data_IF_124291312775
#
_entry.id   IF_124291312775
#
_cell.length_a   1.000
_cell.length_b   1.000
_cell.length_c   1.000
_cell.angle_alpha   90.00
_cell.angle_beta   90.00
_cell.angle_gamma   90.00
#
_symmetry.space_group_name_H-M   'P 1'
#
loop_
_entity.id
_entity.type
_entity.pdbx_description
1 polymer ?
#
# COMPACT_ATOMS: atom_id res chain seq x y z
N UNK A 1 2.75 6.66 -20.61
CA UNK A 1 0.93 7.25 -20.77
C UNK A 1 0.37 6.12 -20.65
N UNK A 2 -0.72 6.45 -20.08
CA UNK A 2 -1.73 5.11 -20.16
C UNK A 2 -2.53 5.05 -21.69
N UNK A 3 -2.66 4.25 -22.36
CA UNK A 3 -2.54 3.59 -23.71
C UNK A 3 -3.87 4.68 -24.33
N UNK A 4 -5.25 5.14 -23.68
CA UNK A 4 -6.58 5.69 -23.35
C UNK A 4 -6.30 7.16 -23.44
N UNK A 5 -5.11 7.97 -23.64
CA UNK A 5 -5.19 9.38 -23.27
C UNK A 5 -6.13 10.44 -22.51
N UNK A 6 -7.08 9.32 -21.21
CA UNK A 6 -7.78 10.01 -20.55
C UNK A 6 -6.87 10.94 -19.41
N UNK A 7 -7.46 12.34 -19.39
CA UNK A 7 -6.91 13.17 -18.35
C UNK A 7 -7.47 12.83 -16.86
N UNK A 8 -6.31 13.09 -15.61
CA UNK A 8 -7.17 12.51 -14.81
C UNK A 8 -7.56 11.38 -14.04
N UNK A 9 -7.10 9.92 -14.75
CA UNK A 9 -7.66 9.03 -14.19
C UNK A 9 -8.33 8.62 -12.85
N UNK A 10 -9.01 8.39 -12.72
CA UNK A 10 -9.49 7.63 -11.51
C UNK A 10 -9.44 5.99 -10.66
N UNK A 11 -8.39 5.84 -9.70
CA UNK A 11 -7.78 4.37 -9.10
C UNK A 11 -8.34 4.30 -7.83
N UNK A 12 -7.98 3.13 -7.44
CA UNK A 12 -8.34 3.30 -5.90
C UNK A 12 -6.64 2.87 -5.37
N UNK A 13 -6.29 2.91 -3.77
CA UNK A 13 -4.94 2.31 -3.78
C UNK A 13 -4.59 0.80 -3.35
N UNK A 14 -5.79 0.16 -2.90
CA UNK A 14 -5.49 -1.12 -2.84
C UNK A 14 -6.72 -1.65 -2.38
N UNK A 15 -6.88 -2.01 -0.71
CA UNK A 15 -7.70 -2.93 -0.64
C UNK A 15 -8.91 -2.30 -0.26
N UNK A 16 -10.02 -2.97 -0.58
CA UNK A 16 -12.02 -2.77 -0.18
C UNK A 16 -12.14 -3.67 1.23
N UNK A 17 -13.59 -2.85 1.60
CA UNK A 17 -14.02 -3.30 2.92
C UNK A 17 -14.71 -4.52 2.67
N UNK A 18 -13.68 -5.80 3.22
CA UNK A 18 -14.48 -7.11 2.66
C UNK A 18 -16.13 -7.09 3.80
N UNK A 19 -16.75 -7.99 2.96
CA UNK A 19 -18.10 -8.20 3.11
C UNK A 19 -17.77 -9.02 4.37
N UNK A 20 -18.51 -8.98 5.77
CA UNK A 20 -18.69 -9.79 7.00
C UNK A 20 -18.95 -11.17 6.49
N UNK A 21 -19.98 -11.31 5.41
CA UNK A 21 -19.69 -12.92 5.32
C UNK A 21 -18.55 -13.63 5.24
N UNK A 22 -17.44 -12.95 4.58
CA UNK A 22 -16.07 -13.62 4.23
C UNK A 22 -15.57 -13.16 5.35
N UNK A 23 -15.35 -12.49 6.11
CA UNK A 23 -14.74 -12.46 7.31
C UNK A 23 -14.64 -13.16 7.97
N UNK A 24 -16.48 -13.85 8.40
CA UNK A 24 -16.92 -15.17 9.13
C UNK A 24 -16.61 -16.38 8.62
N UNK A 25 -16.24 -16.53 7.21
CA UNK A 25 -15.66 -17.40 6.46
C UNK A 25 -14.50 -18.06 6.33
N UNK A 26 -13.42 -16.50 7.05
CA UNK A 26 -11.87 -16.46 6.90
C UNK A 26 -11.57 -17.28 8.80
N UNK A 27 -12.36 -16.48 9.46
CA UNK A 27 -12.55 -16.81 10.83
C UNK A 27 -12.97 -18.36 11.38
N UNK A 28 -13.59 -19.07 10.64
CA UNK A 28 -14.02 -20.63 10.42
C UNK A 28 -13.06 -21.55 9.89
N UNK A 29 -12.38 -21.11 9.20
CA UNK A 29 -11.69 -22.07 7.73
C UNK A 29 -12.43 -22.57 7.38
N UNK A 30 -13.59 -21.39 6.31
CA UNK A 30 -14.56 -22.44 5.53
C UNK A 30 -14.19 -23.30 4.56
N UNK A 31 -14.55 -24.69 4.02
CA UNK A 31 -14.80 -25.17 3.13
C UNK A 31 -14.60 -24.19 1.62
N UNK A 32 -15.22 -23.35 1.77
CA UNK A 32 -16.10 -22.72 0.76
C UNK A 32 -15.05 -21.26 0.34
N UNK A 33 -14.33 -21.12 1.44
CA UNK A 33 -13.54 -19.76 1.45
C UNK A 33 -12.74 -18.98 0.20
N UNK A 34 -12.28 -20.32 -1.05
CA UNK A 34 -11.78 -19.72 -2.08
C UNK A 34 -12.75 -19.56 -2.81
N UNK A 35 -13.97 -20.00 -3.18
CA UNK A 35 -15.11 -19.27 -3.48
C UNK A 35 -15.82 -18.28 -3.18
N UNK A 36 -15.50 -17.89 -2.21
CA UNK A 36 -16.18 -16.74 -0.75
C UNK A 36 -15.68 -15.50 -1.02
N UNK A 37 -13.80 -15.68 -1.26
CA UNK A 37 -13.13 -15.23 -1.70
C UNK A 37 -13.18 -14.68 -3.00
N UNK A 38 -13.65 -15.04 -4.55
CA UNK A 38 -14.00 -15.06 -5.18
C UNK A 38 -14.83 -14.03 -5.66
N UNK A 39 -16.14 -14.31 -4.86
CA UNK A 39 -17.25 -13.92 -4.98
C UNK A 39 -17.46 -12.31 -4.46
N UNK A 40 -16.25 -11.94 -2.89
CA UNK A 40 -16.14 -11.06 -2.74
C UNK A 40 -15.21 -9.72 -3.55
N UNK A 41 -14.29 -10.51 -4.48
CA UNK A 41 -13.70 -9.67 -5.32
C UNK A 41 -14.52 -9.42 -6.59
N UNK A 42 -15.51 -10.41 -6.83
CA UNK A 42 -16.20 -9.94 -8.32
C UNK A 42 -17.21 -8.57 -7.39
N UNK A 43 -17.34 -8.62 -6.50
CA UNK A 43 -18.53 -7.62 -5.67
C UNK A 43 -17.20 -6.08 -5.44
N UNK A 44 -16.24 -6.53 -5.40
CA UNK A 44 -15.31 -5.47 -5.19
C UNK A 44 -14.96 -4.58 -6.33
N UNK A 45 -15.08 -5.16 -7.42
CA UNK A 45 -14.84 -5.18 -9.10
C UNK A 45 -15.95 -4.30 -9.36
N UNK A 46 -17.51 -4.85 -9.14
CA UNK A 46 -18.37 -4.11 -9.63
C UNK A 46 -18.62 -2.50 -8.79
N UNK A 47 -18.43 -2.37 -7.33
CA UNK A 47 -18.37 -1.28 -6.69
C UNK A 47 -17.59 -0.05 -7.81
N UNK A 48 -16.25 -0.54 -7.48
CA UNK A 48 -15.16 0.46 -8.91
C UNK A 48 -16.03 1.08 -9.56
N UNK A 49 -16.65 -0.52 -10.41
CA UNK A 49 -16.99 0.18 -11.61
C UNK A 49 -18.30 0.94 -11.67
N UNK A 50 -19.14 0.30 -11.21
CA UNK A 50 -20.68 1.72 -10.92
C UNK A 50 -19.97 2.78 -10.01
N UNK A 51 -19.01 3.00 -9.31
CA UNK A 51 -18.49 4.44 -8.86
C UNK A 51 -17.98 5.13 -10.61
N UNK A 52 -17.34 4.38 -11.26
CA UNK A 52 -17.20 5.16 -12.16
C UNK A 52 -15.35 5.16 -12.10
N UNK A 53 -14.55 4.18 -11.79
CA UNK A 53 -13.29 3.91 -11.60
C UNK A 53 -12.51 3.88 -12.67
N UNK A 54 -11.63 4.21 -13.23
CA UNK A 54 -11.07 4.39 -14.87
C UNK A 54 -10.12 2.77 -14.31
N UNK A 55 -9.07 2.83 -13.51
CA UNK A 55 -8.54 1.77 -12.69
C UNK A 55 -8.57 1.13 -11.76
N UNK A 56 -9.08 -0.31 -11.91
CA UNK A 56 -9.51 -1.25 -11.11
C UNK A 56 -8.19 -2.47 -10.18
N UNK A 57 -8.89 -2.88 -9.21
CA UNK A 57 -8.35 -3.73 -8.31
C UNK A 57 -8.80 -4.90 -8.11
N UNK A 58 -8.30 -6.17 -7.84
CA UNK A 58 -8.99 -7.00 -6.46
C UNK A 58 -9.52 -6.71 -5.17
N UNK A 59 -9.25 -5.16 -4.75
CA UNK A 59 -9.74 -4.56 -3.59
C UNK A 59 -8.78 -5.70 -2.26
N UNK A 60 -7.78 -6.52 -3.05
CA UNK A 60 -7.06 -7.15 -1.42
C UNK A 60 -8.51 -8.51 -1.40
N UNK A 61 -9.12 -8.57 -1.88
CA UNK A 61 -10.00 -9.75 -1.09
C UNK A 61 -10.02 -11.19 -0.72
N UNK A 62 -9.11 -11.73 -1.17
CA UNK A 62 -8.18 -12.96 -0.69
C UNK A 62 -6.51 -13.04 0.45
N UNK A 63 -6.73 -11.58 1.05
CA UNK A 63 -5.58 -11.51 1.97
C UNK A 63 -6.45 -10.87 3.07
N UNK A 64 -6.12 -11.03 4.30
CA UNK A 64 -6.26 -10.66 5.32
C UNK A 64 -5.77 -9.45 5.44
N UNK A 65 -4.77 -8.93 5.00
CA UNK A 65 -3.94 -7.26 4.99
C UNK A 65 -2.97 -7.52 3.75
N UNK A 66 -2.42 -6.51 3.65
CA UNK A 66 -1.57 -5.89 2.01
C UNK A 66 0.05 -6.62 2.01
N UNK A 67 0.41 -7.14 3.17
CA UNK A 67 1.27 -8.00 3.17
C UNK A 67 1.67 -9.51 3.79
N UNK A 68 0.91 -9.61 4.78
CA UNK A 68 1.26 -10.53 5.95
C UNK A 68 0.84 -12.03 4.95
N UNK A 69 0.09 -11.60 4.15
CA UNK A 69 -0.14 -12.95 3.02
C UNK A 69 0.82 -13.36 1.87
N UNK A 70 1.72 -12.96 2.12
CA UNK A 70 3.22 -13.60 1.47
C UNK A 70 3.48 -15.13 2.44
N UNK A 71 3.10 -15.24 3.37
CA UNK A 71 3.45 -16.15 4.30
C UNK A 71 3.14 -17.37 3.86
N UNK A 72 1.81 -17.25 3.01
CA UNK A 72 1.18 -18.46 2.16
C UNK A 72 1.72 -18.84 0.97
N UNK A 73 2.29 -17.79 0.58
CA UNK A 73 3.33 -17.91 -0.66
C UNK A 73 5.14 -17.88 -0.65
N UNK A 74 5.26 -17.59 0.18
CA UNK A 74 7.19 -18.15 0.61
C UNK A 74 7.10 -18.82 1.08
N UNK A 75 8.48 -19.56 1.47
CA UNK A 75 9.13 -21.00 1.88
C UNK A 75 9.43 -19.80 3.30
N UNK A 76 10.42 -20.18 4.52
CA UNK A 76 10.95 -19.90 5.19
C UNK A 76 10.34 -18.49 6.05
N UNK A 77 8.93 -18.31 6.12
CA UNK A 77 8.17 -17.17 6.25
C UNK A 77 7.10 -18.05 6.75
N UNK A 78 6.69 -17.25 8.67
CA UNK A 78 5.55 -17.70 9.65
C UNK A 78 4.72 -16.89 9.97
N UNK A 79 3.56 -16.64 10.44
CA UNK A 79 2.89 -15.72 10.80
C UNK A 79 2.77 -15.69 12.42
N UNK A 80 3.22 -15.12 13.18
CA UNK A 80 2.63 -14.45 14.16
C UNK A 80 2.13 -13.27 14.85
N UNK A 81 1.40 -13.44 16.19
CA UNK A 81 0.68 -12.21 16.69
C UNK A 81 1.72 -11.43 17.34
N UNK A 82 1.72 -10.22 17.62
CA UNK A 82 2.46 -8.95 18.24
C UNK A 82 2.81 -9.50 19.58
N UNK A 83 1.71 -10.30 20.05
CA UNK A 83 1.74 -10.63 21.48
C UNK A 83 3.06 -11.73 21.72
N UNK A 84 2.95 -13.01 20.57
CA UNK A 84 3.93 -13.83 20.31
C UNK A 84 5.60 -13.18 20.17
N UNK A 85 5.20 -12.10 19.31
CA UNK A 85 6.88 -11.26 19.32
C UNK A 85 7.02 -10.56 20.32
N UNK A 86 6.62 -10.41 21.76
CA UNK A 86 6.98 -9.89 22.85
C UNK A 86 8.41 -10.54 23.44
N UNK A 87 8.27 -11.81 23.28
CA UNK A 87 9.31 -12.72 23.48
C UNK A 87 10.88 -12.19 22.74
N UNK A 88 11.07 -11.79 21.93
CA UNK A 88 12.18 -11.32 20.98
C UNK A 88 12.38 -9.53 20.78
N UNK A 89 11.35 -9.03 21.88
CA UNK A 89 11.58 -7.50 22.06
C UNK A 89 12.53 -7.38 23.44
N UNK A 90 13.30 -6.14 23.20
CA UNK A 90 14.10 -6.27 24.40
C UNK A 90 13.52 -5.29 25.36
N UNK A 91 12.67 -4.17 25.30
CA UNK A 91 12.29 -3.65 25.81
C UNK A 91 10.63 -4.01 25.98
N UNK A 92 9.90 -5.24 26.41
CA UNK A 92 8.75 -5.46 26.30
C UNK A 92 7.65 -4.37 26.89
N UNK A 93 8.04 -3.36 28.02
CA UNK A 93 7.06 -2.29 28.21
C UNK A 93 6.98 -1.43 27.48
N UNK A 94 7.82 -0.91 27.04
CA UNK A 94 8.34 0.11 26.09
C UNK A 94 7.12 -0.42 24.73
N UNK A 95 7.47 -1.56 23.87
CA UNK A 95 6.92 -2.66 22.91
C UNK A 95 5.04 -2.36 23.32
N UNK A 96 4.19 -3.00 24.89
CA UNK A 96 3.41 -2.81 24.72
C UNK A 96 2.78 -1.18 25.16
N UNK A 97 3.07 -0.42 25.52
CA UNK A 97 3.01 0.81 25.45
C UNK A 97 2.87 1.70 24.34
N UNK A 98 3.31 1.13 23.21
CA UNK A 98 3.27 1.67 21.68
C UNK A 98 2.45 1.12 21.03
N UNK A 99 2.08 -0.23 21.07
CA UNK A 99 1.20 -1.13 20.71
C UNK A 99 -0.35 -0.15 21.36
N UNK A 100 -0.40 0.07 22.48
CA UNK A 100 -1.37 0.90 23.30
C UNK A 100 -1.89 2.05 22.47
N UNK A 101 -0.46 2.81 22.23
CA UNK A 101 -0.55 4.44 21.67
C UNK A 101 -1.00 3.91 20.46
N UNK A 102 -0.61 3.46 19.88
CA UNK A 102 -1.23 3.24 18.44
C UNK A 102 -2.59 2.58 18.05
N UNK A 103 -3.25 2.00 19.05
CA UNK A 103 -4.70 1.92 18.90
C UNK A 103 -4.37 0.40 18.20
N UNK A 104 -3.48 -0.68 18.44
CA UNK A 104 -3.06 -1.80 17.68
C UNK A 104 -3.42 -2.94 18.80
N UNK A 105 -4.30 -4.17 18.09
CA UNK A 105 -4.96 -4.99 18.70
C UNK A 105 -3.59 -5.70 18.70
N UNK A 106 -2.80 -6.08 19.87
CA UNK A 106 -1.68 -7.05 19.72
C UNK A 106 -1.92 -8.50 19.18
N UNK A 107 -2.97 -8.81 19.27
CA UNK A 107 -3.71 -10.37 19.26
C UNK A 107 -4.55 -10.78 18.07
N UNK A 108 -4.89 -9.45 17.24
CA UNK A 108 -5.61 -9.47 16.17
C UNK A 108 -4.63 -9.39 14.98
N UNK A 109 -3.58 -9.32 14.76
CA UNK A 109 -3.25 -8.31 13.74
C UNK A 109 -1.71 -9.43 13.72
N UNK A 110 -1.11 -10.00 12.79
CA UNK A 110 -0.44 -10.93 12.73
C UNK A 110 0.84 -10.62 11.85
N UNK A 111 1.95 -10.41 12.03
CA UNK A 111 3.58 -10.26 11.59
C UNK A 111 3.95 -11.10 10.65
N UNK A 112 4.29 -11.58 9.66
CA UNK A 112 5.05 -12.44 8.62
C UNK A 112 6.67 -12.30 9.26
N UNK A 113 7.19 -13.49 9.75
CA UNK A 113 8.40 -13.26 10.28
C UNK A 113 9.02 -14.58 9.50
N UNK A 114 10.61 -13.66 9.27
CA UNK A 114 11.41 -14.80 8.42
C UNK A 114 12.10 -16.03 9.36
N UNK A 115 11.80 -17.04 9.06
CA UNK A 115 11.99 -18.35 10.26
C UNK A 115 13.25 -19.26 9.31
N UNK A 116 13.53 -18.94 8.19
CA UNK A 116 14.54 -19.72 7.24
C UNK A 116 14.43 -19.44 6.13
N UNK A 117 15.06 -20.07 5.04
CA UNK A 117 14.98 -19.03 3.71
C UNK A 117 14.07 -18.87 3.02
N UNK A 118 14.22 -17.91 2.43
CA UNK A 118 13.17 -17.43 1.91
C UNK A 118 12.96 -17.63 0.34
N UNK A 119 12.03 -18.27 0.19
CA UNK A 119 12.13 -18.51 -1.28
C UNK A 119 10.54 -18.92 -2.00
N UNK A 120 10.23 -18.30 -3.32
CA UNK A 120 8.65 -18.42 -4.19
C UNK A 120 8.49 -19.64 -4.02
N UNK A 121 7.21 -19.86 -3.51
CA UNK A 121 6.71 -21.51 -3.24
C UNK A 121 5.86 -21.73 -4.36
N UNK A 122 4.84 -20.49 -4.55
CA UNK A 122 3.65 -20.02 -5.35
C UNK A 122 3.53 -18.42 -5.76
N UNK A 123 3.21 -18.05 -6.91
CA UNK A 123 2.70 -16.42 -7.28
C UNK A 123 1.96 -16.16 -6.23
N UNK A 124 2.78 -14.59 -5.64
CA UNK A 124 2.57 -13.63 -5.08
C UNK A 124 0.86 -13.59 -5.41
N UNK A 125 0.67 -12.54 -6.33
CA UNK A 125 -0.39 -12.26 -6.68
C UNK A 125 -1.33 -12.21 -8.34
N UNK A 126 -0.11 -13.41 -9.37
CA UNK A 126 -0.38 -13.69 -10.31
C UNK A 126 -1.96 -14.20 -10.27
N UNK A 127 -1.77 -14.90 -10.13
CA UNK A 127 -4.00 -15.60 -9.78
C UNK A 127 -4.62 -14.73 -9.65
N UNK A 128 -4.93 -13.38 -9.05
CA UNK A 128 -5.44 -12.62 -8.72
C UNK A 128 -6.08 -11.40 -10.02
N UNK A 129 -4.53 -11.78 -10.70
CA UNK A 129 -4.59 -10.69 -11.69
C UNK A 129 -5.37 -11.29 -13.34
N UNK A 130 -5.18 -12.98 -12.65
CA UNK A 130 -5.63 -13.60 -14.07
C UNK A 130 -7.14 -13.51 -13.69
N UNK A 131 -8.02 -13.53 -12.74
CA UNK A 131 -8.98 -13.70 -11.66
C UNK A 131 -9.62 -12.23 -12.80
N UNK A 132 -8.75 -11.21 -12.51
CA UNK A 132 -9.19 -9.81 -12.84
C UNK A 132 -9.39 -9.38 -14.21
N UNK A 133 -8.39 -10.20 -15.00
CA UNK A 133 -8.37 -10.20 -15.97
C UNK A 133 -9.57 -10.89 -16.90
N UNK A 134 -10.17 -12.00 -16.50
CA UNK A 134 -11.37 -12.55 -16.84
C UNK A 134 -12.66 -12.26 -16.49
N UNK A 135 -12.87 -10.57 -15.95
CA UNK A 135 -14.20 -10.98 -14.86
C UNK A 135 -14.04 -8.53 -15.18
N UNK A 136 -13.22 -8.40 -15.92
CA UNK A 136 -13.29 -6.83 -16.02
C UNK A 136 -12.57 -6.69 -17.29
N UNK A 137 -13.29 -5.49 -18.03
CA UNK A 137 -12.32 -4.74 -19.39
C UNK A 137 -11.38 -3.80 -18.93
N UNK A 138 -11.78 -3.13 -17.62
CA UNK A 138 -10.79 -1.51 -17.45
C UNK A 138 -9.51 -1.93 -16.93
N UNK A 139 -8.61 -1.14 -17.43
CA UNK A 139 -7.29 -1.51 -16.96
C UNK A 139 -7.25 -1.87 -15.12
N UNK A 140 -6.17 -2.55 -15.64
CA UNK A 140 -6.11 -2.99 -13.78
C UNK A 140 -4.60 -2.26 -13.23
N UNK A 141 -4.41 -2.40 -11.55
CA UNK A 141 -3.87 -2.26 -10.69
C UNK A 141 -3.70 -3.54 -9.70
N UNK A 142 -2.44 -3.91 -9.84
CA UNK A 142 -2.25 -4.76 -8.69
C UNK A 142 -1.19 -4.58 -8.19
N UNK A 143 -1.05 -4.80 -6.76
CA UNK A 143 -0.62 -4.35 -5.37
C UNK A 143 -0.01 -5.20 -5.03
N UNK A 144 1.64 -5.03 -4.88
CA UNK A 144 2.76 -5.81 -4.11
C UNK A 144 3.30 -4.95 -2.75
N UNK A 145 3.54 -5.92 -1.59
CA UNK A 145 3.98 -5.28 -0.35
C UNK A 145 5.44 -4.78 -1.12
N UNK A 146 6.29 -3.79 -1.01
CA UNK A 146 7.38 -3.31 -1.32
C UNK A 146 8.49 -4.21 -0.08
N UNK A 147 9.83 -4.42 -1.13
CA UNK A 147 11.09 -4.84 -0.95
C UNK A 147 11.53 -4.31 0.32
N UNK A 148 11.40 -2.62 0.42
CA UNK A 148 11.82 -1.88 1.67
C UNK A 148 11.47 -2.53 2.93
N UNK A 149 10.15 -2.29 2.42
CA UNK A 149 8.77 -2.84 3.98
C UNK A 149 9.33 -4.55 3.96
N UNK A 150 9.06 -5.18 3.07
CA UNK A 150 9.52 -6.67 3.58
C UNK A 150 10.68 -6.85 3.96
N UNK A 151 11.72 -6.56 4.02
CA UNK A 151 12.78 -7.07 4.38
C UNK A 151 13.27 -6.02 6.06
N UNK A 152 12.74 -5.15 6.29
CA UNK A 152 12.87 -4.72 7.71
C UNK A 152 11.68 -5.24 8.10
N UNK A 153 10.32 -5.28 8.13
CA UNK A 153 9.62 -5.58 8.96
C UNK A 153 9.38 -7.28 9.42
N UNK A 154 10.07 -7.85 8.12
CA UNK A 154 9.94 -9.68 8.84
C UNK A 154 11.02 -9.94 8.99
N UNK A 155 11.73 -9.18 9.53
CA UNK A 155 13.30 -9.94 10.13
C UNK A 155 13.14 -9.46 11.71
N UNK A 156 13.72 -10.71 12.25
CA UNK A 156 13.72 -10.18 13.74
C UNK A 156 14.56 -10.71 14.29
N UNK A 157 15.46 -10.17 14.98
CA UNK A 157 16.91 -10.73 16.11
C UNK A 157 16.15 -11.93 16.56
N UNK A 158 16.91 -13.03 16.71
CA UNK A 158 16.73 -14.04 17.62
C UNK A 158 15.84 -15.42 16.63
N UNK A 159 15.41 -14.83 15.28
CA UNK A 159 14.09 -15.70 15.07
C UNK A 159 15.35 -15.67 13.50
N UNK A 160 15.59 -14.32 13.05
CA UNK A 160 15.81 -14.71 11.52
C UNK A 160 17.52 -14.49 11.13
N UNK A 161 18.31 -14.22 12.13
CA UNK A 161 19.37 -14.10 12.35
C UNK A 161 20.82 -15.27 12.24
N UNK A 162 19.87 -17.08 12.28
CA UNK A 162 20.23 -17.86 11.65
C UNK A 162 20.73 -18.23 10.49
N UNK A 163 19.67 -17.44 9.58
CA UNK A 163 18.89 -17.83 8.32
C UNK A 163 19.97 -16.27 7.23
N UNK A 164 19.54 -15.14 7.97
CA UNK A 164 19.51 -13.82 7.25
C UNK A 164 20.53 -13.19 8.74
N UNK A 165 21.99 -12.67 8.28
CA UNK A 165 23.13 -12.50 9.59
C UNK A 165 22.43 -10.75 9.76
N UNK A 166 21.61 -9.94 8.25
CA UNK A 166 21.02 -8.92 8.31
C UNK A 166 19.82 -8.37 7.88
N UNK A 167 19.18 -7.89 7.33
CA UNK A 167 18.43 -7.37 6.88
C UNK A 167 18.71 -6.70 5.09
N UNK A 168 19.77 -6.78 5.15
CA UNK A 168 20.47 -6.75 3.86
C UNK A 168 20.72 -7.91 3.09
N UNK A 169 21.32 -8.90 3.94
CA UNK A 169 20.82 -10.29 3.04
C UNK A 169 19.48 -11.14 2.84
N UNK A 170 19.01 -10.68 3.73
CA UNK A 170 17.54 -10.73 3.16
C UNK A 170 16.70 -10.05 2.57
N UNK A 171 17.04 -8.90 2.09
CA UNK A 171 16.87 -8.38 1.09
C UNK A 171 17.34 -8.15 -0.33
N UNK A 172 17.92 -9.39 -0.75
CA UNK A 172 18.70 -10.19 -1.91
C UNK A 172 17.63 -11.51 -2.56
N UNK A 173 17.33 -11.84 -1.45
CA UNK A 173 16.06 -12.87 -1.57
C UNK A 173 14.52 -12.31 -1.67
N UNK A 174 14.46 -11.83 -1.31
CA UNK A 174 13.19 -10.47 -1.29
C UNK A 174 12.88 -10.06 -2.44
N UNK A 175 14.64 -8.84 -3.08
CA UNK A 175 14.17 -8.81 -4.82
C UNK A 175 14.16 -9.53 -5.66
N UNK A 176 14.89 -10.73 -5.40
CA UNK A 176 14.63 -11.87 -6.45
C UNK A 176 13.07 -12.38 -6.70
N UNK A 177 12.41 -12.48 -5.50
CA UNK A 177 11.12 -13.17 -5.81
C UNK A 177 10.41 -11.77 -5.90
N UNK A 178 10.27 -10.72 -5.73
CA UNK A 178 9.55 -9.33 -6.16
C UNK A 178 9.85 -9.39 -7.64
N UNK A 179 11.00 -10.00 -8.48
CA UNK A 179 11.54 -9.48 -9.41
C UNK A 179 11.11 -10.93 -10.44
N UNK A 180 10.69 -11.64 -9.83
CA UNK A 180 10.12 -12.75 -10.36
C UNK A 180 8.78 -12.62 -10.75
N UNK A 181 7.93 -12.77 -10.06
CA UNK A 181 6.34 -11.69 -9.71
C UNK A 181 6.17 -10.82 -10.78
N UNK A 182 7.21 -9.98 -10.36
CA UNK A 182 6.94 -8.41 -11.67
C UNK A 182 6.94 -8.84 -13.00
N UNK A 183 7.94 -9.97 -13.50
CA UNK A 183 8.36 -10.03 -14.60
C UNK A 183 7.33 -11.25 -15.03
N UNK A 184 6.68 -11.98 -14.53
CA UNK A 184 5.52 -12.78 -14.93
C UNK A 184 4.18 -11.56 -14.75
N UNK A 185 4.18 -10.80 -14.27
CA UNK A 185 2.64 -9.77 -14.29
C UNK A 185 3.12 -9.01 -15.43
N UNK A 186 4.32 -8.29 -15.97
CA UNK A 186 5.12 -7.65 -16.97
C UNK A 186 4.25 -8.80 -18.61
N UNK A 187 5.06 -9.81 -18.27
CA UNK A 187 5.03 -11.24 -19.09
C UNK A 187 3.28 -10.99 -19.59
N UNK A 188 2.32 -11.26 -18.91
CA UNK A 188 0.92 -11.16 -19.14
C UNK A 188 0.44 -9.88 -19.39
N UNK A 189 1.06 -9.07 -19.36
CA UNK A 189 0.38 -7.90 -19.71
C UNK A 189 -0.64 -6.93 -18.96
N UNK A 190 0.09 -7.04 -17.71
CA UNK A 190 -0.33 -6.27 -16.42
C UNK A 190 -0.07 -4.65 -17.22
N UNK A 191 -1.19 -3.59 -16.48
CA UNK A 191 -1.57 -2.13 -16.77
C UNK A 191 -0.58 -1.39 -16.12
N UNK A 192 -0.65 -1.77 -14.94
CA UNK A 192 0.10 -0.98 -13.76
C UNK A 192 0.12 -1.80 -12.16
N UNK A 193 1.20 -1.71 -12.00
CA UNK A 193 1.99 -2.68 -10.58
C UNK A 193 2.22 -1.47 -9.45
N UNK A 194 2.07 -1.68 -8.46
CA UNK A 194 2.25 -0.80 -6.98
C UNK A 194 2.47 -1.44 -6.13
N UNK A 195 3.87 -0.67 -5.77
CA UNK A 195 4.52 -1.45 -4.29
C UNK A 195 4.12 -0.51 -2.98
N UNK A 196 4.01 -1.23 -1.88
CA UNK A 196 3.41 -0.61 -0.87
C UNK A 196 4.50 -0.35 0.05
N UNK A 197 5.26 1.04 0.32
CA UNK A 197 6.29 1.13 1.20
C UNK A 197 5.61 2.06 2.08
N UNK A 198 5.26 2.00 2.74
CA UNK A 198 4.36 2.98 3.98
C UNK A 198 5.73 3.45 5.04
N UNK A 199 6.41 2.55 5.21
CA UNK A 199 7.77 2.55 6.12
C UNK A 199 8.30 3.65 5.61
N UNK A 200 8.57 4.12 4.79
CA UNK A 200 9.36 5.51 4.19
C UNK A 200 9.06 6.35 4.57
N UNK A 201 7.94 6.66 4.87
CA UNK A 201 7.35 8.34 5.79
C UNK A 201 7.92 7.81 7.22
N UNK A 202 7.40 6.99 7.98
CA UNK A 202 8.23 6.63 9.30
C UNK A 202 10.14 7.17 9.21
N UNK A 203 10.47 6.83 8.87
CA UNK A 203 12.32 7.17 8.40
C UNK A 203 12.16 8.22 8.30
N UNK A 204 11.43 9.35 8.05
CA UNK A 204 11.42 11.29 7.43
C UNK A 204 10.85 11.43 9.24
N UNK A 205 9.41 10.94 9.25
CA UNK A 205 8.78 11.54 10.18
C UNK A 205 8.57 10.98 11.52
N UNK A 206 8.89 9.70 12.05
CA UNK A 206 9.25 9.46 13.19
C UNK A 206 10.31 9.98 14.26
N UNK A 207 11.52 10.43 13.77
CA UNK A 207 12.64 10.73 13.89
C UNK A 207 12.45 12.16 14.93
N UNK A 208 11.10 12.34 15.16
CA UNK A 208 10.61 13.94 15.84
C UNK A 208 9.91 13.87 16.51
N UNK A 209 9.23 12.25 17.05
CA UNK A 209 8.61 11.99 17.69
C UNK A 209 8.44 10.90 18.25
N UNK A 210 9.26 10.17 19.22
CA UNK A 210 9.27 8.97 20.11
C UNK A 210 8.37 8.21 20.09
N UNK A 211 7.20 8.98 20.29
CA UNK A 211 5.66 8.56 19.97
C UNK A 211 5.32 7.51 18.87
N UNK A 212 5.47 7.94 17.70
CA UNK A 212 5.08 7.79 16.47
C UNK A 212 5.41 6.91 15.89
N UNK A 213 5.33 5.35 15.17
CA UNK A 213 6.13 4.42 14.56
C UNK A 213 4.88 3.78 13.61
N UNK A 214 5.50 3.08 12.71
CA UNK A 214 4.68 2.50 11.85
C UNK A 214 4.33 1.44 12.33
N UNK A 215 3.11 0.25 12.35
CA UNK A 215 3.10 -0.99 13.13
C UNK A 215 4.05 -1.96 12.39
N UNK A 216 4.33 -2.23 11.34
CA UNK A 216 4.87 -3.22 10.92
C UNK A 216 6.37 -2.72 10.72
N UNK A 217 7.09 -1.58 11.53
CA UNK A 217 8.32 -1.10 11.98
C UNK A 217 8.77 -1.04 13.09
N UNK A 218 7.44 -1.46 14.01
CA UNK A 218 7.89 -0.94 15.41
C UNK A 218 9.24 -2.54 16.17
N UNK A 219 9.05 -3.53 15.20
CA UNK A 219 10.43 -4.45 15.33
C UNK A 219 11.57 -4.43 15.13
N UNK A 220 11.79 -3.29 14.11
CA UNK A 220 13.09 -2.83 13.53
C UNK A 220 14.00 -2.40 14.74
N UNK A 221 14.98 -2.53 14.32
CA UNK A 221 16.17 -1.85 14.77
C UNK A 221 17.01 -0.98 13.78
N UNK A 222 16.90 0.46 14.68
CA UNK A 222 16.42 1.55 14.12
C UNK A 222 18.37 2.12 13.72
N UNK A 223 19.12 1.83 12.16
CA UNK A 223 20.23 2.77 11.68
C UNK A 223 19.64 4.19 10.93
N UNK A 224 20.74 4.60 10.81
CA UNK A 224 20.73 5.75 10.11
C UNK A 224 19.22 6.44 9.49
N UNK A 225 18.32 7.70 9.35
CA UNK A 225 17.13 7.12 8.59
C UNK A 225 17.35 7.41 7.07
N UNK A 226 18.50 8.26 6.82
CA UNK A 226 19.45 8.40 5.48
C UNK A 226 19.99 7.10 5.10
N UNK A 227 20.36 6.21 5.93
CA UNK A 227 21.08 4.79 5.17
C UNK A 227 20.33 4.18 5.04
N UNK A 228 18.81 4.07 5.86
CA UNK A 228 17.54 3.10 5.35
C UNK A 228 16.94 4.00 4.02
N UNK A 229 16.48 5.16 3.68
CA UNK A 229 16.47 5.55 2.41
C UNK A 229 17.28 4.76 1.16
N UNK A 230 18.08 4.99 1.35
CA UNK A 230 19.62 4.73 0.59
C UNK A 230 18.79 3.59 0.49
N UNK A 231 18.73 2.32 1.36
CA UNK A 231 18.84 1.06 1.22
C UNK A 231 17.30 0.58 0.56
N UNK A 232 16.05 1.75 0.42
CA UNK A 232 14.92 1.34 -0.05
C UNK A 232 15.20 1.92 -1.35
N UNK A 233 15.54 2.58 -2.02
CA UNK A 233 15.85 3.18 -3.31
C UNK A 233 16.43 2.05 -3.97
N UNK A 234 17.50 1.53 -3.32
CA UNK A 234 18.54 0.58 -3.88
C UNK A 234 17.55 -0.90 -3.94
N UNK A 235 17.28 -1.46 -3.07
CA UNK A 235 16.46 -2.35 -2.98
C UNK A 235 14.66 -2.34 -4.62
N UNK A 236 14.34 -0.94 -4.22
CA UNK A 236 13.23 -0.68 -4.74
C UNK A 236 13.55 -0.79 -6.52
N UNK A 237 14.65 -0.07 -6.79
CA UNK A 237 15.35 -0.25 -8.17
C UNK A 237 15.60 -1.51 -8.80
N UNK A 238 16.41 -2.47 -7.78
CA UNK A 238 16.59 -3.47 -7.82
C UNK A 238 15.49 -4.72 -8.65
N UNK A 239 14.52 -4.41 -7.84
CA UNK A 239 13.25 -5.31 -8.50
C UNK A 239 12.63 -4.61 -10.01
N UNK A 240 12.77 -3.58 -9.70
CA UNK A 240 12.25 -2.75 -11.59
C UNK A 240 13.52 -2.94 -12.51
N UNK A 241 14.68 -3.13 -12.09
CA UNK A 241 15.21 -2.89 -13.05
C UNK A 241 15.64 -3.85 -14.56
N UNK A 242 15.00 -3.03 -15.49
CA UNK A 242 14.73 -3.60 -17.35
C UNK A 242 13.53 -4.02 -17.41
N UNK A 243 12.61 -3.91 -16.45
CA UNK A 243 11.13 -4.08 -16.35
C UNK A 243 10.37 -3.62 -17.40
N UNK A 244 9.73 -3.49 -18.06
CA UNK A 244 9.19 -2.94 -19.37
C UNK A 244 7.73 -3.29 -19.77
N UNK A 245 6.78 -2.33 -19.40
CA UNK A 245 5.11 -2.59 -19.88
C UNK A 245 4.25 -2.12 -18.91
N UNK A 246 4.32 -2.48 -17.61
CA UNK A 246 3.46 -1.92 -17.04
C UNK A 246 4.26 -0.54 -16.14
N UNK A 247 2.84 0.13 -15.68
CA UNK A 247 3.37 1.18 -15.14
C UNK A 247 3.58 0.84 -13.87
N UNK A 248 4.64 1.38 -13.53
CA UNK A 248 5.32 1.03 -12.15
C UNK A 248 5.15 1.96 -10.92
N UNK A 249 4.39 1.68 -10.12
CA UNK A 249 4.29 3.16 -8.47
C UNK A 249 4.77 2.53 -7.56
N UNK A 250 4.96 3.35 -6.82
CA UNK A 250 5.14 3.27 -5.42
C UNK A 250 4.00 4.35 -4.60
N UNK A 251 3.88 3.64 -3.74
CA UNK A 251 2.25 4.56 -2.55
C UNK A 251 3.46 4.17 -1.49
N UNK A 252 2.92 5.33 -1.02
CA UNK A 252 3.80 6.25 0.17
C UNK A 252 2.59 6.84 1.18
N UNK A 253 1.98 5.65 2.03
CA UNK A 253 1.12 6.51 3.16
C UNK A 253 1.76 7.07 4.50
N UNK A 254 0.84 7.68 5.16
CA UNK A 254 1.50 8.25 6.71
C UNK A 254 0.96 7.04 7.73
N UNK A 255 0.07 5.75 7.60
CA UNK A 255 -0.50 4.78 8.33
C UNK A 255 -2.00 5.14 8.05
N UNK A 256 -2.84 3.87 7.63
CA UNK A 256 -4.03 3.89 7.69
C UNK A 256 -4.96 2.71 8.75
N UNK A 257 -4.20 2.26 10.12
CA UNK A 257 -4.58 1.44 10.87
C UNK A 257 -5.61 1.91 11.98
N UNK A 258 -5.60 2.91 12.01
CA UNK A 258 -6.66 3.51 12.74
C UNK A 258 -7.34 4.82 12.36
N UNK A 259 -8.93 4.92 12.78
CA UNK A 259 -9.60 6.04 12.32
C UNK A 259 -9.00 7.13 13.24
N UNK A 260 -8.36 7.00 14.37
CA UNK A 260 -8.13 8.38 15.28
C UNK A 260 -6.75 9.27 14.24
N UNK A 261 -6.88 9.65 13.76
CA UNK A 261 -5.68 10.78 13.23
C UNK A 261 -4.37 11.19 13.68
N UNK A 262 -4.54 11.10 14.92
CA UNK A 262 -3.68 11.71 15.85
C UNK A 262 -2.52 10.88 16.58
N UNK A 263 -2.96 9.17 16.13
CA UNK A 263 -1.90 8.22 16.20
C UNK A 263 -1.27 7.88 14.75
N UNK A 264 -1.61 8.57 13.98
CA UNK A 264 -0.59 8.50 12.52
C UNK A 264 0.53 9.50 12.44
N UNK A 265 1.37 9.13 11.16
CA UNK A 265 2.32 10.00 11.12
C UNK A 265 1.79 11.18 10.44
N UNK A 266 2.57 12.85 11.26
CA UNK A 266 2.19 13.37 9.93
C UNK A 266 3.24 14.51 10.03
N UNK A 267 3.31 15.26 8.76
CA UNK A 267 4.28 15.56 8.13
C UNK A 267 4.33 15.94 6.31
N UNK A 268 5.27 16.35 5.50
CA UNK A 268 5.24 17.16 4.57
C UNK A 268 5.97 15.81 4.01
N UNK A 269 6.25 15.38 3.03
CA UNK A 269 6.95 14.95 2.02
C UNK A 269 8.23 15.19 1.29
N UNK A 270 8.72 16.90 1.77
CA UNK A 270 9.50 17.59 1.18
C UNK A 270 11.04 16.49 1.16
N UNK A 271 11.27 16.51 2.49
CA UNK A 271 12.42 14.97 2.85
C UNK A 271 12.65 14.00 2.35
N UNK A 272 11.85 13.58 1.81
CA UNK A 272 11.90 12.78 0.87
C UNK A 272 11.67 12.38 -0.60
N UNK A 273 11.52 13.31 -1.52
CA UNK A 273 11.67 14.14 -2.77
C UNK A 273 13.07 13.46 -3.19
N UNK A 274 14.12 13.84 -2.60
CA UNK A 274 15.11 12.97 -3.23
C UNK A 274 15.32 11.70 -3.22
N UNK A 275 14.78 11.63 -2.65
CA UNK A 275 15.11 9.43 -2.74
C UNK A 275 14.03 9.12 -3.58
N UNK A 276 12.87 9.76 -3.44
CA UNK A 276 11.43 9.43 -4.58
C UNK A 276 12.48 9.64 -5.86
N UNK A 277 12.84 10.60 -6.17
CA UNK A 277 13.56 10.60 -7.58
C UNK A 277 14.68 9.89 -7.95
N UNK A 278 14.75 9.04 -7.28
CA UNK A 278 16.37 8.53 -7.94
C UNK A 278 15.88 6.79 -7.75
N UNK A 279 14.06 6.71 -7.05
CA UNK A 279 14.09 5.76 -8.05
C UNK A 279 12.79 5.50 -9.06
N UNK A 280 13.35 4.34 -10.08
CA UNK A 280 12.99 3.96 -11.66
C UNK A 280 11.65 3.66 -11.38
N UNK A 281 10.86 4.87 -11.30
CA UNK A 281 9.58 4.56 -11.14
C UNK A 281 8.65 5.87 -11.91
N UNK A 282 7.91 4.94 -12.26
CA UNK A 282 6.74 6.09 -13.35
C UNK A 282 5.59 7.07 -12.47
N UNK A 283 5.05 6.61 -11.35
CA UNK A 283 3.82 6.99 -10.35
C UNK A 283 4.45 7.11 -8.72
N UNK A 284 4.44 7.90 -8.47
CA UNK A 284 4.39 8.21 -6.60
C UNK A 284 2.81 8.26 -6.73
N UNK A 285 1.89 7.37 -5.67
CA UNK A 285 0.94 7.47 -4.99
C UNK A 285 1.10 8.11 -3.55
N UNK A 286 0.66 9.33 -3.34
CA UNK A 286 0.68 10.08 -2.21
C UNK A 286 -0.24 10.59 -1.27
N UNK A 287 -0.56 10.57 0.01
CA UNK A 287 -1.66 11.16 0.55
C UNK A 287 -1.48 12.58 0.69
N UNK A 288 -2.80 13.61 0.28
CA UNK A 288 -3.15 14.43 0.36
C UNK A 288 -4.37 14.99 0.99
N UNK A 289 -5.15 14.06 1.32
CA UNK A 289 -6.54 14.22 1.80
C UNK A 289 -6.79 15.06 2.89
N UNK A 290 -5.94 15.30 4.00
CA UNK A 290 -6.04 15.92 5.07
C UNK A 290 -4.77 16.75 5.33
N UNK A 291 -4.93 18.14 6.19
CA UNK A 291 -4.06 18.63 6.66
C UNK A 291 -2.47 17.75 6.93
N UNK A 292 -2.57 16.55 7.30
CA UNK A 292 -1.48 15.82 7.88
C UNK A 292 -0.45 16.26 7.16
N UNK A 293 -0.54 15.86 5.86
CA UNK A 293 0.55 15.79 4.27
C UNK A 293 1.09 17.33 4.05
N UNK A 294 0.48 18.22 4.45
CA UNK A 294 1.10 19.62 4.64
C UNK A 294 0.85 19.95 2.95
N UNK A 295 1.36 20.80 1.90
CA UNK A 295 0.73 21.06 1.11
C UNK A 295 1.16 20.54 -0.25
N UNK A 296 0.76 20.49 -1.38
CA UNK A 296 1.17 19.67 -2.26
C UNK A 296 2.44 20.24 -3.50
N UNK A 297 2.71 21.48 -2.76
CA UNK A 297 4.19 22.40 -3.57
C UNK A 297 4.95 21.12 -3.36
N UNK A 298 5.45 20.16 -2.64
CA UNK A 298 6.68 19.04 -2.45
C UNK A 298 6.39 18.80 -3.99
N UNK A 299 5.58 18.33 -4.72
CA UNK A 299 5.56 17.76 -5.94
C UNK A 299 6.05 18.48 -6.87
N UNK A 300 6.26 19.97 -6.76
CA UNK A 300 6.65 20.40 -7.69
C UNK A 300 8.67 20.08 -8.01
N UNK A 301 8.92 19.02 -6.92
CA UNK A 301 10.27 18.78 -6.70
C UNK A 301 10.46 17.39 -7.58
N UNK A 302 9.45 16.80 -7.93
CA UNK A 302 9.32 15.71 -8.92
C UNK A 302 9.91 16.07 -9.88
N UNK A 303 10.90 14.47 -9.99
CA UNK A 303 11.70 14.32 -11.71
C UNK A 303 10.43 14.52 -12.93
N UNK A 304 10.98 15.27 -14.16
CA UNK A 304 9.74 15.51 -15.71
C UNK A 304 9.65 14.47 -15.40
N UNK A 305 7.91 14.42 -16.12
CA UNK A 305 7.43 13.24 -16.72
C UNK A 305 7.16 12.07 -15.75
N UNK A 306 7.67 12.06 -14.33
CA UNK A 306 6.66 11.50 -13.05
C UNK A 306 5.61 11.84 -12.84
N UNK A 307 4.48 10.71 -12.79
CA UNK A 307 3.43 10.54 -12.42
C UNK A 307 3.07 10.95 -11.24
N UNK A 308 1.68 11.42 -10.74
CA UNK A 308 1.38 11.85 -8.94
C UNK A 308 -0.12 10.90 -8.96
N UNK A 309 -0.01 9.81 -8.30
CA UNK A 309 -1.48 9.55 -7.71
C UNK A 309 -1.94 10.26 -6.34
N UNK A 310 -2.53 11.32 -6.89
CA UNK A 310 -3.08 12.49 -5.56
C UNK A 310 -3.92 11.87 -4.78
N UNK A 311 -3.55 11.31 -3.86
CA UNK A 311 -4.75 11.39 -2.77
C UNK A 311 -5.45 12.53 -1.91
N UNK A 312 -7.02 12.38 -2.49
CA UNK A 312 -8.22 13.52 -2.17
C UNK A 312 -9.11 13.59 -1.55
N UNK A 313 -9.10 12.00 -1.09
CA UNK A 313 -10.24 11.56 -0.13
C UNK A 313 -9.54 10.67 0.62
N UNK A 314 -10.45 11.39 1.98
CA UNK A 314 -9.91 10.86 3.37
C UNK A 314 -10.68 9.42 3.60
N UNK A 315 -9.56 7.91 3.81
CA UNK A 315 -10.98 6.88 3.46
C UNK A 315 -11.17 6.39 5.38
N UNK A 316 -10.56 7.00 5.70
CA UNK A 316 -10.87 7.30 7.50
C UNK A 316 -11.53 7.68 8.23
N UNK A 317 -12.87 8.63 7.77
CA UNK A 317 -14.21 9.69 7.88
C UNK A 317 -15.30 9.00 7.44
N UNK A 318 -16.28 8.81 8.17
CA UNK A 318 -17.45 8.98 6.93
C UNK A 318 -18.07 10.14 6.58
N UNK A 319 -17.08 11.10 6.30
CA UNK A 319 -17.71 12.68 5.59
C UNK A 319 -17.25 12.12 4.50
N UNK A 320 -18.68 12.54 3.03
CA UNK A 320 -17.94 12.55 1.77
C UNK A 320 -17.70 13.55 1.11
N UNK A 321 -16.65 13.39 0.75
CA UNK A 321 -16.00 14.83 0.36
C UNK A 321 -16.89 15.64 -0.98
N UNK A 322 -17.27 16.61 -1.15
CA UNK A 322 -17.96 17.23 -2.24
C UNK A 322 -16.68 17.19 -3.26
N UNK A 323 -17.35 16.80 -4.83
CA UNK A 323 -16.42 16.95 -6.25
C UNK A 323 -16.14 18.11 -6.01
N UNK A 324 -16.50 19.27 -5.98
CA UNK A 324 -16.06 20.41 -5.95
C UNK A 324 -14.95 20.87 -5.09
N UNK A 325 -14.91 20.75 -3.79
CA UNK A 325 -13.66 20.50 -2.88
C UNK A 325 -12.68 19.58 -3.62
N UNK A 326 -13.04 18.46 -3.92
CA UNK A 326 -12.02 17.71 -4.56
C UNK A 326 -11.37 18.67 -6.04
N UNK A 327 -12.33 19.34 -6.99
CA UNK A 327 -11.61 19.82 -8.04
C UNK A 327 -10.70 20.79 -7.92
N UNK A 328 -11.52 21.88 -6.76
CA UNK A 328 -10.53 22.87 -6.17
C UNK A 328 -8.95 22.07 -5.65
N UNK A 329 -9.05 21.32 -4.89
CA UNK A 329 -7.69 20.96 -4.86
C UNK A 329 -6.98 20.32 -5.84
N UNK A 330 -7.26 19.99 -6.71
CA UNK A 330 -6.54 19.45 -7.87
C UNK A 330 -6.15 20.52 -8.84
N UNK A 331 -7.19 21.74 -9.12
CA UNK A 331 -6.59 23.10 -9.64
C UNK A 331 -5.42 23.80 -8.85
N UNK A 332 -5.27 23.72 -7.44
CA UNK A 332 -3.97 23.61 -6.77
C UNK A 332 -3.04 23.25 -7.00
N UNK A 333 -3.10 21.62 -7.06
CA UNK A 333 -2.01 20.79 -7.54
C UNK A 333 -1.55 21.04 -9.10
N UNK A 334 -2.75 21.65 -9.76
CA UNK A 334 -2.21 21.77 -11.01
C UNK A 334 -1.29 22.95 -11.26
N UNK A 335 -0.80 24.23 -9.87
CA UNK A 335 -0.07 24.68 -10.45
C UNK A 335 1.84 24.21 -10.43
N UNK A 336 2.00 23.01 -9.68
CA UNK A 336 2.98 22.12 -9.51
C UNK A 336 3.05 21.20 -10.71
N UNK A 337 2.14 20.31 -11.32
CA UNK A 337 2.10 18.95 -11.68
C UNK A 337 1.26 18.80 -13.10
N UNK A 338 1.72 19.24 -13.88
CA UNK A 338 1.16 19.52 -15.26
C UNK A 338 -0.34 18.13 -15.48
N UNK A 339 -1.09 18.33 -15.66
CA UNK A 339 -3.05 17.75 -15.54
C UNK A 339 -2.53 16.35 -16.12
N UNK A 340 -1.62 15.94 -16.92
CA UNK A 340 -1.52 14.67 -17.50
C UNK A 340 -0.83 13.66 -16.56
N UNK A 341 0.11 14.16 -15.73
CA UNK A 341 0.41 13.93 -14.92
C UNK A 341 -0.08 13.56 -13.82
N UNK A 342 -1.70 13.36 -13.60
CA UNK A 342 -2.08 14.11 -12.21
C UNK A 342 -3.14 12.59 -11.93
N UNK A 343 -3.16 11.57 -11.38
CA UNK A 343 -3.88 10.64 -11.10
C UNK A 343 -4.70 11.17 -9.78
N UNK A 344 -5.89 10.26 -9.69
CA UNK A 344 -7.16 10.82 -8.71
C UNK A 344 -6.75 9.53 -7.45
N UNK A 345 -6.94 9.43 -6.46
CA UNK A 345 -7.20 8.12 -5.44
C UNK A 345 -7.19 8.63 -3.93
N UNK A 346 -7.94 8.03 -3.25
CA UNK A 346 -8.25 7.99 -2.03
C UNK A 346 -6.97 7.75 -1.53
N UNK A 347 -6.54 8.85 -0.46
CA UNK A 347 -5.20 8.85 0.81
C UNK A 347 -4.12 7.17 0.84
N UNK A 348 -5.66 6.72 1.37
CA UNK A 348 -5.06 4.66 1.21
C UNK A 348 -5.95 4.07 0.53
N UNK A 349 -5.79 2.69 1.25
CA UNK A 349 -7.24 1.39 0.92
C UNK A 349 -7.96 1.91 2.03
N UNK A 350 -9.47 1.67 1.53
CA UNK A 350 -10.68 1.44 2.71
C UNK A 350 -10.88 0.77 3.50
N UNK A 351 -9.78 -0.63 2.85
CA UNK A 351 -10.37 -1.92 4.04
C UNK A 351 -9.06 -2.21 4.74
N UNK A 352 -7.86 -1.94 4.58
CA UNK A 352 -6.93 -1.64 5.32
C UNK A 352 -6.66 -3.58 5.97
N UNK A 353 -7.19 -3.80 7.51
CA UNK A 353 -7.30 -5.25 8.01
C UNK A 353 -8.37 -5.79 7.50
N UNK A 354 -8.54 -7.25 7.32
CA UNK A 354 -9.89 -8.19 7.28
C UNK A 354 -10.70 -7.60 8.17
N UNK A 355 -10.65 -7.92 9.49
CA UNK A 355 -11.60 -7.66 10.66
C UNK A 355 -11.53 -6.21 10.74
N UNK A 356 -10.98 -5.44 10.43
CA UNK A 356 -11.05 -3.95 11.33
C UNK A 356 -10.73 -2.64 10.11
N UNK A 357 -12.14 -2.45 9.37
CA UNK A 357 -11.45 -1.89 7.76
C UNK A 357 -12.23 -0.52 8.52
N UNK A 358 -11.54 0.96 7.88
CA UNK A 358 -11.40 1.75 8.02
C UNK A 358 -12.68 2.51 7.60
N UNK A 359 -13.39 1.87 6.36
CA UNK A 359 -14.80 2.46 6.14
C UNK A 359 -15.37 1.07 5.97
N UNK A 360 -16.65 1.52 6.34
CA UNK A 360 -17.67 0.53 5.10
C UNK A 360 -17.99 0.15 3.70
N UNK A 361 -18.15 -0.02 2.93
CA UNK A 361 -18.26 -0.51 1.87
C UNK A 361 -19.55 0.68 1.00
N UNK A 362 -20.60 1.24 1.79
CA UNK A 362 -21.57 2.19 0.96
C UNK A 362 -20.21 3.37 1.67
N UNK A 363 -20.07 3.76 2.78
CA UNK A 363 -19.21 4.80 2.22
C UNK A 363 -17.79 4.91 1.41
N UNK A 364 -17.05 4.18 1.09
CA UNK A 364 -16.28 3.71 0.45
C UNK A 364 -16.61 3.82 -1.22
N UNK A 365 -17.92 3.21 -1.99
CA UNK A 365 -18.41 3.86 -2.85
C UNK A 365 -19.08 5.44 -2.76
N UNK A 366 -19.43 5.85 -2.00
CA UNK A 366 -19.70 7.13 -2.00
C UNK A 366 -18.84 7.79 -2.19
N UNK A 367 -17.49 7.76 -1.51
CA UNK A 367 -16.35 8.33 -1.64
C UNK A 367 -15.64 8.40 -3.24
N UNK A 368 -15.56 7.22 -3.64
CA UNK A 368 -15.00 6.63 -4.54
C UNK A 368 -16.15 7.31 -6.08
N UNK A 369 -17.35 7.40 -6.07
CA UNK A 369 -18.50 8.08 -6.80
C UNK A 369 -18.31 9.94 -6.70
N UNK A 370 -18.29 10.47 -5.54
CA UNK A 370 -17.74 12.05 -5.72
C UNK A 370 -16.25 12.26 -6.61
N UNK A 371 -15.35 10.92 -5.98
CA UNK A 371 -13.87 11.07 -6.81
C UNK A 371 -14.46 11.43 -8.63
N UNK A 372 -15.30 10.06 -8.99
CA UNK A 372 -15.54 10.23 -10.32
C UNK A 372 -16.13 11.44 -11.11
N UNK A 373 -17.03 12.00 -10.02
CA UNK A 373 -17.70 12.85 -9.83
C UNK A 373 -16.71 14.16 -10.82
N UNK A 374 -16.07 14.62 -9.76
CA UNK A 374 -14.91 15.70 -9.47
C UNK A 374 -14.16 15.46 -10.97
N UNK A 375 -13.70 14.07 -11.44
CA UNK A 375 -12.98 13.84 -12.79
C UNK A 375 -13.69 14.36 -13.74
N UNK A 376 -14.75 13.86 -13.83
CA UNK A 376 -15.83 14.53 -15.12
C UNK A 376 -15.59 15.78 -15.22
N UNK A 377 -15.43 16.47 -14.03
CA UNK A 377 -15.86 18.08 -14.43
C UNK A 377 -14.28 18.42 -14.53
N UNK A 378 -13.59 17.81 -13.80
CA UNK A 378 -12.07 18.61 -14.64
C UNK A 378 -11.97 17.89 -15.96
N UNK A 379 -12.03 17.12 -16.47
CA UNK A 379 -11.97 16.83 -17.81
C UNK A 379 -13.19 17.38 -18.86
N UNK A 380 -13.74 18.04 -18.62
CA UNK A 380 -14.75 19.23 -19.30
C UNK A 380 -14.58 20.78 -19.28
N UNK A 381 -13.36 20.99 -18.36
CA UNK A 381 -12.84 22.24 -18.37
C UNK A 381 -11.06 22.00 -18.38
#
# INVERSE_FOLDING_TARGET
MMKNGVKYPVTVVGSWPRPVWLIEAMKRRSPSLAELKDQATLLAIKYQEDAGIDIVSDGEQRRDNFYSFISDRLEGIRLMTLAELLDYVEDKAAFENLLNALDVPAFAIKNPVVVGKVRRRAPLVMDDYRFLREHTRKPLKITLPGPYLLSRSTWVKGLSESTYPDGDSLGNDIVAVLREELQELASAGAEMVQFDEPVLSELLLAGRSATRTFMCAALAASSSPEGELERAVNLLNRVVDGIEGPTLCVHVCRGNWSRNEDVLLAGPYDGLMPYLNRMKLDQFVLEYATSRAGTPQALAQLQPGAQVGYGVVNPRTAEIERPAEIVARVRELERFVAPERIFLNPDCGFGTFAERPVADAQTAFAKLSALSAAARTLRET
#
